data_IF_758085050998
#
_entry.id   IF_758085050998
#
_cell.length_a   1.000
_cell.length_b   1.000
_cell.length_c   1.000
_cell.angle_alpha   90.00
_cell.angle_beta   90.00
_cell.angle_gamma   90.00
#
_symmetry.space_group_name_H-M   'P 1'
#
loop_
_entity.id
_entity.type
_entity.pdbx_description
1 polymer ?
#
# COMPACT_ATOMS: atom_id res chain seq x y z
N UNK A 1 3.59 13.47 -14.85
CA UNK A 1 3.95 12.68 -13.84
C UNK A 1 2.65 13.60 -12.80
N UNK A 2 1.59 12.15 -12.58
CA UNK A 2 0.41 12.49 -11.88
C UNK A 2 0.84 12.39 -10.61
N UNK A 3 0.55 13.58 -9.96
CA UNK A 3 1.17 13.61 -8.39
C UNK A 3 -0.45 13.42 -7.92
N UNK A 4 -0.35 12.89 -6.46
CA UNK A 4 -1.45 12.71 -5.43
C UNK A 4 -1.89 14.31 -5.03
N UNK A 5 -3.38 14.27 -5.22
CA UNK A 5 -4.66 15.10 -4.75
C UNK A 5 -4.19 15.82 -3.42
N UNK A 6 -4.53 16.84 -2.98
CA UNK A 6 -4.24 17.40 -1.76
C UNK A 6 -4.76 16.85 -0.74
N UNK A 7 -5.92 16.35 -0.87
CA UNK A 7 -6.52 15.40 0.32
C UNK A 7 -6.49 14.24 0.37
N UNK A 8 -5.91 13.70 -0.18
CA UNK A 8 -5.47 11.64 -0.45
C UNK A 8 -4.42 11.35 0.42
N UNK A 9 -4.26 10.48 1.59
CA UNK A 9 -3.47 10.44 2.06
C UNK A 9 -3.00 8.89 1.90
N UNK A 10 -1.56 8.44 2.07
CA UNK A 10 -1.27 7.07 1.83
C UNK A 10 -0.74 6.44 2.68
N UNK A 11 -0.80 4.90 3.40
CA UNK A 11 0.36 4.21 4.27
C UNK A 11 0.70 3.23 3.68
N UNK A 12 1.59 3.09 3.56
CA UNK A 12 2.62 1.68 3.43
C UNK A 12 2.92 1.11 4.27
N UNK A 13 1.97 -0.33 4.31
CA UNK A 13 2.53 -1.31 5.33
C UNK A 13 3.45 -2.49 4.50
N UNK A 14 4.42 -3.01 4.83
CA UNK A 14 5.94 -3.66 4.89
C UNK A 14 6.38 -4.46 5.90
N UNK A 15 6.33 -5.71 5.93
CA UNK A 15 7.23 -6.87 6.59
C UNK A 15 8.59 -5.94 7.22
N UNK A 16 9.41 -4.94 6.15
CA UNK A 16 10.50 -4.68 6.80
C UNK A 16 10.48 -3.14 5.76
N UNK A 17 11.11 -2.62 6.84
CA UNK A 17 11.56 -0.89 5.89
C UNK A 17 13.28 -0.86 5.94
N UNK A 18 13.48 -1.17 4.67
CA UNK A 18 14.85 -1.14 4.13
C UNK A 18 15.49 0.04 4.34
N UNK A 19 16.74 0.69 4.46
CA UNK A 19 17.41 2.32 4.40
C UNK A 19 17.15 2.24 3.18
N UNK A 20 17.42 1.75 1.94
CA UNK A 20 16.68 2.33 0.88
C UNK A 20 15.33 2.75 0.61
N UNK A 21 14.43 2.06 1.25
CA UNK A 21 13.33 2.66 1.28
C UNK A 21 12.39 3.68 2.36
N UNK A 22 13.48 3.94 3.09
CA UNK A 22 13.92 4.59 4.21
C UNK A 22 14.28 6.48 3.43
N UNK A 23 14.82 5.90 2.54
CA UNK A 23 15.58 7.18 2.06
C UNK A 23 15.12 7.77 0.98
N UNK A 24 14.38 6.81 0.21
CA UNK A 24 13.34 6.92 -0.65
C UNK A 24 11.70 7.41 -0.30
N UNK A 25 11.42 7.21 0.54
CA UNK A 25 10.48 7.90 1.54
C UNK A 25 10.82 9.67 1.67
N UNK A 26 11.98 9.38 2.74
CA UNK A 26 12.14 11.01 2.76
C UNK A 26 12.68 11.95 2.17
N UNK A 27 13.18 11.45 0.92
CA UNK A 27 13.02 12.53 -0.38
C UNK A 27 11.88 13.08 -1.24
N UNK A 28 10.88 11.44 -1.23
CA UNK A 28 9.78 11.87 -1.94
C UNK A 28 8.65 12.83 -0.61
N UNK A 29 8.70 12.65 0.95
CA UNK A 29 8.18 13.41 1.63
C UNK A 29 8.61 15.02 1.60
N UNK A 30 9.80 15.31 1.20
CA UNK A 30 10.41 16.34 1.21
C UNK A 30 10.08 17.25 0.16
N UNK A 31 9.19 16.47 -1.06
CA UNK A 31 8.91 17.10 -2.05
C UNK A 31 6.88 17.07 -2.28
N UNK A 32 6.52 15.96 -1.54
CA UNK A 32 5.25 16.16 -1.50
C UNK A 32 5.04 15.94 -1.03
N UNK A 33 3.08 16.01 -0.29
CA UNK A 33 2.12 14.99 0.86
C UNK A 33 3.21 13.84 1.41
N UNK A 34 3.29 13.89 2.71
CA UNK A 34 3.76 12.76 3.09
C UNK A 34 3.42 11.17 2.86
N UNK A 35 4.20 10.20 2.77
CA UNK A 35 3.31 8.87 2.94
C UNK A 35 4.04 8.21 4.14
N UNK A 36 2.98 8.22 4.43
CA UNK A 36 2.96 7.38 6.48
C UNK A 36 3.72 5.80 5.92
N UNK A 37 4.63 4.99 6.60
CA UNK A 37 5.37 3.71 6.52
C UNK A 37 5.29 3.17 7.67
N UNK A 38 4.54 1.77 7.73
CA UNK A 38 4.64 1.15 8.90
C UNK A 38 5.25 -0.15 8.63
N UNK A 39 5.63 -0.82 9.60
CA UNK A 39 6.10 -2.52 9.65
C UNK A 39 4.70 -3.21 10.08
N UNK A 40 4.84 -4.20 8.95
CA UNK A 40 3.61 -4.97 9.21
C UNK A 40 4.26 -6.12 8.36
N UNK A 41 4.17 -7.29 9.81
CA UNK A 41 4.89 -8.59 9.30
C UNK A 41 4.02 -9.69 8.90
N UNK A 42 2.52 -9.97 9.20
CA UNK A 42 1.87 -10.34 9.23
C UNK A 42 1.03 -10.93 7.96
N UNK A 43 1.87 -11.18 6.87
CA UNK A 43 1.31 -11.11 5.41
C UNK A 43 2.43 -10.84 4.38
N UNK A 44 2.35 -12.19 3.19
CA UNK A 44 3.11 -12.18 2.61
C UNK A 44 2.26 -11.53 0.99
N UNK A 45 1.23 -11.71 1.14
CA UNK A 45 0.14 -10.66 0.00
C UNK A 45 0.34 -10.06 -0.06
N UNK A 46 0.18 -8.94 -1.06
CA UNK A 46 -0.04 -7.59 -1.65
C UNK A 46 -1.73 -7.25 -1.88
N UNK A 47 -2.20 -6.28 -0.81
CA UNK A 47 -3.25 -5.37 -1.03
C UNK A 47 -3.22 -3.99 -1.47
N UNK A 48 -4.02 -3.12 -1.52
CA UNK A 48 -4.67 -2.42 -1.87
C UNK A 48 -6.01 -1.40 -1.55
N UNK A 49 -6.51 -1.02 -0.66
CA UNK A 49 -7.41 -0.57 0.12
C UNK A 49 -7.31 1.05 -0.65
N UNK A 50 -8.56 1.53 -0.79
CA UNK A 50 -9.01 2.51 -1.45
C UNK A 50 -9.97 2.67 -0.58
N UNK A 51 -10.25 4.53 -0.15
CA UNK A 51 -11.12 4.64 0.70
C UNK A 51 -11.87 3.90 2.00
N UNK A 52 -11.10 2.89 2.16
CA UNK A 52 -11.37 2.65 3.29
C UNK A 52 -12.60 1.72 3.01
N UNK A 53 -13.24 1.27 1.86
CA UNK A 53 -14.22 0.57 1.00
C UNK A 53 -13.86 -0.17 0.32
N UNK A 54 -12.72 -0.23 -0.76
CA UNK A 54 -12.55 -0.95 -1.74
C UNK A 54 -11.11 -1.47 -1.38
N UNK A 55 -11.26 -3.26 -1.75
CA UNK A 55 -10.19 -3.67 -1.45
C UNK A 55 -9.79 -4.64 -2.39
N UNK A 56 -8.43 -4.89 -2.92
CA UNK A 56 -8.35 -5.15 -3.76
C UNK A 56 -6.85 -6.19 -3.52
N UNK A 57 -6.97 -7.66 -3.54
CA UNK A 57 -5.97 -8.47 -3.67
C UNK A 57 -4.98 -8.21 -4.87
N UNK A 58 -3.71 -8.47 -4.51
CA UNK A 58 -2.55 -8.05 -5.64
C UNK A 58 -1.43 -9.50 -6.15
N UNK A 59 -2.11 -10.24 -6.70
CA UNK A 59 -1.34 -11.57 -7.36
C UNK A 59 -0.07 -11.93 -7.15
N UNK A 60 0.78 -11.17 -7.75
CA UNK A 60 2.01 -10.68 -8.26
C UNK A 60 2.59 -9.61 -7.91
N UNK A 61 3.66 -9.45 -8.34
CA UNK A 61 4.54 -8.27 -8.19
C UNK A 61 4.04 -7.09 -8.63
N UNK A 62 4.10 -6.27 -7.95
CA UNK A 62 3.93 -4.67 -9.20
C UNK A 62 4.68 -4.21 -9.92
N UNK A 63 5.86 -4.89 -9.92
CA UNK A 63 7.15 -3.94 -10.89
C UNK A 63 6.78 -5.79 -11.88
N UNK A 64 5.87 -6.39 -12.19
CA UNK A 64 5.50 -7.33 -13.11
C UNK A 64 4.47 -6.94 -13.86
N UNK A 65 3.43 -6.09 -13.55
CA UNK A 65 2.54 -5.42 -13.63
C UNK A 65 3.10 -4.25 -15.45
N UNK A 66 1.80 -5.01 -16.30
CA UNK A 66 2.41 -4.44 -17.67
C UNK A 66 3.20 -5.36 -18.44
N UNK A 67 4.21 -6.08 -17.81
CA UNK A 67 5.21 -7.27 -18.54
C UNK A 67 5.04 -8.99 -18.55
N UNK A 68 3.69 -9.38 -17.77
CA UNK A 68 3.33 -10.71 -17.41
C UNK A 68 1.46 -10.75 -17.32
N UNK A 69 1.03 -11.39 -17.56
CA UNK A 69 -0.35 -11.65 -17.51
C UNK A 69 -0.84 -11.48 -16.12
N UNK A 70 -1.53 -10.65 -15.21
CA UNK A 70 -1.93 -10.34 -13.69
C UNK A 70 -3.79 -10.01 -13.44
N UNK A 71 -3.37 -10.85 -12.55
CA UNK A 71 -4.64 -10.66 -12.02
C UNK A 71 -5.17 -9.99 -10.47
N UNK A 72 -6.10 -8.95 -10.58
CA UNK A 72 -6.32 -8.80 -9.66
C UNK A 72 -7.84 -8.98 -8.81
N UNK A 73 -7.79 -9.23 -7.90
CA UNK A 73 -9.44 -9.84 -6.95
C UNK A 73 -10.10 -8.53 -6.15
N UNK A 74 -11.38 -8.17 -6.49
CA UNK A 74 -11.67 -7.09 -5.95
C UNK A 74 -12.70 -7.86 -4.58
N UNK A 75 -12.27 -7.66 -3.47
CA UNK A 75 -12.60 -8.27 -2.31
C UNK A 75 -13.30 -7.30 -1.41
N UNK A 76 -14.01 -6.57 -1.58
CA UNK A 76 -14.65 -5.33 -0.43
C UNK A 76 -15.37 -5.55 0.75
N UNK A 77 -16.14 -6.99 0.90
CA UNK A 77 -16.62 -8.00 1.81
C UNK A 77 -15.80 -7.58 3.12
N UNK A 78 -14.34 -8.31 2.76
CA UNK A 78 -13.42 -8.56 3.94
C UNK A 78 -12.65 -7.05 4.07
N UNK A 79 -13.18 -5.71 3.82
CA UNK A 79 -12.30 -4.60 3.91
C UNK A 79 -12.26 -4.31 5.42
N UNK A 80 -13.36 -4.36 6.16
CA UNK A 80 -13.63 -4.33 7.77
C UNK A 80 -12.61 -4.85 8.51
N UNK A 81 -12.88 -6.37 8.17
CA UNK A 81 -11.37 -7.18 8.77
C UNK A 81 -10.15 -6.73 8.59
N UNK A 82 -9.63 -6.48 7.65
CA UNK A 82 -8.38 -5.65 7.09
C UNK A 82 -8.24 -4.47 7.62
N UNK A 83 -8.99 -3.61 8.09
CA UNK A 83 -8.89 -2.27 8.87
C UNK A 83 -8.62 -2.53 10.06
N UNK A 84 -9.21 -3.78 10.52
CA UNK A 84 -9.30 -3.88 11.91
C UNK A 84 -8.07 -4.76 12.55
N UNK A 85 -7.58 -5.33 11.70
CA UNK A 85 -6.35 -5.94 11.74
C UNK A 85 -5.30 -4.66 11.75
N UNK A 86 -5.32 -4.09 10.94
CA UNK A 86 -4.46 -2.60 10.43
C UNK A 86 -3.95 -1.77 11.42
N UNK A 87 -5.48 -1.59 12.39
CA UNK A 87 -6.22 -0.40 13.41
C UNK A 87 -5.27 -1.29 15.02
N UNK A 88 -5.34 -2.07 15.21
CA UNK A 88 -4.58 -2.96 16.59
C UNK A 88 -3.56 -3.11 16.36
N UNK A 89 -2.36 -2.57 15.84
CA UNK A 89 -0.89 -2.27 15.69
C UNK A 89 -0.96 -0.84 16.73
#
# INVERSE_FOLDING_TARGET
MVKRKQNVTATIYTKAISNQLQLDIKRYNSQYLPIEIKVFSDTHDRFLIIDQAELYHIGASLKDLGKKWFAFSRMDIEVGRMLHILNKQ
#
